data_IF_146495100862
#
_entry.id   IF_146495100862
#
_cell.length_a   1.000
_cell.length_b   1.000
_cell.length_c   1.000
_cell.angle_alpha   90.00
_cell.angle_beta   90.00
_cell.angle_gamma   90.00
#
_symmetry.space_group_name_H-M   'P 1'
#
loop_
_entity.id
_entity.type
_entity.pdbx_description
1 polymer ?
#
# COMPACT_ATOMS: atom_id res chain seq x y z
N UNK A 1 1.83 -9.95 0.16
CA UNK A 1 1.40 -9.73 -1.32
C UNK A 1 2.35 -7.89 -1.46
N UNK A 2 2.91 -7.43 -2.72
CA UNK A 2 3.38 -5.89 -2.53
C UNK A 2 3.58 -5.97 -3.97
N UNK A 3 3.72 -4.38 -4.13
CA UNK A 3 3.39 -3.39 -5.65
C UNK A 3 4.17 -2.30 -5.80
N UNK A 4 5.03 -2.46 -6.61
CA UNK A 4 6.20 -1.13 -6.45
C UNK A 4 5.50 -0.61 -7.85
N UNK A 5 5.59 0.65 -7.85
CA UNK A 5 5.43 1.79 -8.71
C UNK A 5 6.54 2.70 -8.69
N UNK A 6 7.13 3.02 -9.88
CA UNK A 6 8.20 4.07 -9.98
C UNK A 6 7.74 5.20 -11.32
N UNK A 7 8.19 6.19 -10.83
CA UNK A 7 8.22 7.84 -11.65
C UNK A 7 9.66 8.38 -11.27
N UNK A 8 10.85 7.54 -12.36
CA UNK A 8 11.66 8.45 -12.24
C UNK A 8 12.40 8.41 -11.07
N UNK A 9 12.41 9.00 -10.19
CA UNK A 9 13.12 8.73 -9.01
C UNK A 9 11.73 8.47 -7.85
N UNK A 10 10.62 9.36 -8.27
CA UNK A 10 9.41 8.60 -7.20
C UNK A 10 8.81 7.24 -7.13
N UNK A 11 8.71 6.73 -6.04
CA UNK A 11 8.74 5.42 -5.79
C UNK A 11 7.28 5.61 -4.99
N UNK A 12 6.50 4.36 -4.58
CA UNK A 12 5.16 3.94 -4.26
C UNK A 12 5.53 2.35 -3.76
N UNK A 13 5.97 2.18 -2.62
CA UNK A 13 5.31 0.54 -2.23
C UNK A 13 4.31 0.78 -1.64
N UNK A 14 3.22 -0.52 -2.09
CA UNK A 14 2.26 -1.25 -1.42
C UNK A 14 2.31 -2.16 -1.06
N UNK A 15 1.92 -2.81 0.43
CA UNK A 15 2.52 -3.43 1.19
C UNK A 15 0.76 -4.34 1.63
N UNK A 16 0.03 -5.68 1.57
CA UNK A 16 -0.59 -6.04 2.27
C UNK A 16 -0.23 -6.55 3.77
N UNK A 17 -0.33 -6.22 4.69
CA UNK A 17 -0.21 -7.19 5.73
C UNK A 17 -1.32 -7.75 6.82
N UNK A 18 -1.03 -9.00 7.62
CA UNK A 18 -1.65 -9.31 8.16
C UNK A 18 -1.61 -9.25 9.27
N UNK A 19 -2.01 -9.17 10.86
CA UNK A 19 -1.53 -9.66 11.92
C UNK A 19 -2.94 -10.01 12.89
N UNK A 20 -2.31 -10.67 14.12
CA UNK A 20 -3.35 -10.47 14.93
C UNK A 20 -3.70 -9.72 15.96
N UNK A 21 -5.02 -8.91 16.24
CA UNK A 21 -5.17 -8.08 17.60
C UNK A 21 -4.96 -9.00 18.92
N UNK A 22 -4.66 -8.90 19.67
CA UNK A 22 -4.62 -9.78 21.12
C UNK A 22 -5.10 -8.56 21.64
N UNK A 23 -5.49 -7.89 21.63
CA UNK A 23 -6.09 -6.59 22.74
C UNK A 23 -7.17 -7.41 22.82
N UNK A 24 -8.10 -7.54 24.12
CA UNK A 24 -9.73 -7.75 24.05
C UNK A 24 -9.61 -9.27 24.64
N UNK A 25 -10.42 -9.89 24.94
CA UNK A 25 -11.30 -11.13 24.95
C UNK A 25 -10.73 -11.98 23.91
N UNK A 26 -11.54 -11.68 22.76
CA UNK A 26 -11.49 -12.54 21.61
C UNK A 26 -9.91 -12.40 20.37
N UNK A 27 -8.91 -12.54 20.16
CA UNK A 27 -8.09 -12.48 19.52
C UNK A 27 -8.84 -12.10 17.85
N UNK A 28 -8.19 -10.98 17.72
CA UNK A 28 -9.14 -10.87 16.01
C UNK A 28 -7.68 -10.34 14.87
N UNK A 29 -8.08 -11.46 13.45
CA UNK A 29 -7.47 -10.82 12.73
C UNK A 29 -7.46 -9.73 12.05
N UNK A 30 -6.23 -8.57 11.55
CA UNK A 30 -6.31 -7.47 10.95
C UNK A 30 -5.87 -7.43 9.62
N UNK A 31 -6.33 -6.67 9.43
CA UNK A 31 -5.57 -6.38 7.66
C UNK A 31 -5.34 -5.03 7.45
N UNK A 32 -4.03 -4.91 6.72
CA UNK A 32 -3.38 -3.23 6.65
C UNK A 32 -3.24 -2.91 5.15
N UNK A 33 -3.78 -2.65 4.58
CA UNK A 33 -2.93 -1.96 3.80
C UNK A 33 -1.62 -0.77 3.82
N UNK A 34 -0.61 -1.06 3.31
CA UNK A 34 0.39 0.03 4.13
C UNK A 34 0.87 0.72 2.56
N UNK A 35 1.01 1.81 2.30
CA UNK A 35 1.64 2.77 1.44
C UNK A 35 2.68 3.72 1.97
N UNK A 36 4.05 3.10 1.42
CA UNK A 36 5.02 3.78 1.40
C UNK A 36 5.76 4.36 0.44
N UNK A 37 5.64 6.10 0.34
CA UNK A 37 6.00 7.12 -0.66
C UNK A 37 7.17 7.74 -0.69
N UNK A 38 7.60 7.74 -1.39
CA UNK A 38 9.11 8.67 -1.97
C UNK A 38 8.94 9.47 -3.12
N UNK A 39 8.93 10.60 -2.79
CA UNK A 39 9.23 12.23 -3.62
C UNK A 39 10.51 12.47 -3.78
N UNK A 40 11.12 12.45 -4.65
CA UNK A 40 12.74 13.22 -4.81
C UNK A 40 12.73 14.64 -4.65
N UNK A 41 11.41 15.58 -5.23
CA UNK A 41 11.30 16.80 -5.15
C UNK A 41 11.26 16.98 -3.51
N UNK A 42 11.15 16.22 -2.28
CA UNK A 42 11.06 16.43 -1.02
C UNK A 42 11.84 15.28 -0.28
N UNK A 43 12.72 15.12 -0.82
CA UNK A 43 13.84 13.71 -0.32
C UNK A 43 13.21 12.81 1.04
N UNK A 44 11.74 12.19 0.54
CA UNK A 44 11.37 11.96 1.93
C UNK A 44 10.25 11.02 1.82
N UNK A 45 10.23 9.88 2.58
CA UNK A 45 9.50 8.64 2.85
C UNK A 45 8.02 9.22 3.36
N UNK A 46 7.04 8.87 2.69
CA UNK A 46 5.78 9.23 3.94
C UNK A 46 4.90 8.06 3.74
N UNK A 47 4.51 7.34 5.07
CA UNK A 47 3.94 6.18 5.07
C UNK A 47 2.38 6.46 5.17
N UNK A 48 1.03 5.75 4.97
CA UNK A 48 -0.07 5.82 5.50
C UNK A 48 -0.54 4.25 5.59
N UNK A 49 -1.45 4.10 6.50
CA UNK A 49 -1.91 2.72 7.11
C UNK A 49 -3.28 2.44 6.88
N UNK A 50 -3.56 1.63 5.96
CA UNK A 50 -5.74 1.77 5.92
C UNK A 50 -6.22 0.61 6.46
N UNK A 51 -7.12 0.64 7.44
CA UNK A 51 -7.64 -0.77 8.14
C UNK A 51 -8.42 -1.03 7.09
N UNK A 52 -8.28 -2.71 6.79
CA UNK A 52 -9.06 -3.40 5.71
C UNK A 52 -9.72 -4.04 7.03
N UNK A 53 -11.14 -4.97 5.89
CA UNK A 53 -11.84 -5.47 6.77
C UNK A 53 -11.54 -7.23 6.42
N UNK A 54 -10.84 -7.30 5.15
CA UNK A 54 -10.03 -8.52 5.04
C UNK A 54 -9.38 -8.33 3.55
N UNK A 55 -8.75 -9.51 3.13
CA UNK A 55 -7.21 -9.68 2.68
C UNK A 55 -8.30 -9.49 1.14
N UNK A 56 -9.43 -9.21 0.62
CA UNK A 56 -10.23 -9.43 -0.53
C UNK A 56 -10.55 -7.91 -0.84
N UNK A 57 -10.84 -6.91 1.06
CA UNK A 57 -10.72 -5.65 0.57
C UNK A 57 -9.51 -4.96 0.30
N UNK A 58 -8.44 -5.50 0.94
CA UNK A 58 -6.95 -4.87 1.12
C UNK A 58 -6.95 -4.71 -0.85
N UNK A 59 -7.01 -6.18 -1.19
CA UNK A 59 -6.41 -6.62 -2.85
C UNK A 59 -7.03 -5.37 -3.60
N UNK A 60 -8.27 -5.70 -3.33
CA UNK A 60 -9.56 -3.99 -4.37
C UNK A 60 -8.38 -3.12 -4.43
N UNK A 61 -8.92 -2.85 -2.41
CA UNK A 61 -7.91 -1.18 -2.64
C UNK A 61 -6.46 -0.89 -3.27
N UNK A 62 -5.86 -1.88 -3.01
CA UNK A 62 -4.51 -2.17 -3.73
C UNK A 62 -4.33 -2.21 -5.16
N UNK A 63 -5.14 -2.81 -5.88
CA UNK A 63 -5.38 -2.68 -7.51
C UNK A 63 -6.04 -0.78 -7.66
N UNK A 64 -7.28 -0.56 -6.89
CA UNK A 64 -7.41 0.60 -7.28
C UNK A 64 -6.38 1.86 -6.90
N UNK A 65 -5.66 1.88 -6.02
CA UNK A 65 -4.63 2.64 -5.73
C UNK A 65 -3.52 2.68 -6.87
N UNK A 66 -2.89 1.44 -7.39
CA UNK A 66 -2.19 1.30 -8.73
C UNK A 66 -2.74 1.93 -9.73
N UNK A 67 -4.18 1.85 -9.99
CA UNK A 67 -5.12 2.39 -11.05
C UNK A 67 -4.51 4.04 -11.16
N UNK A 68 -5.38 4.30 -10.25
CA UNK A 68 -5.13 5.98 -9.69
C UNK A 68 -3.59 6.45 -9.55
N UNK A 69 -2.69 5.50 -9.38
CA UNK A 69 -1.42 6.44 -9.29
C UNK A 69 -0.70 5.83 -10.76
N UNK A 70 -1.04 5.25 -11.83
CA UNK A 70 -0.54 5.01 -13.10
C UNK A 70 -1.76 5.84 -13.88
N UNK A 71 -2.98 5.94 -13.72
CA UNK A 71 -3.72 6.65 -14.92
C UNK A 71 -3.50 8.34 -14.51
N UNK A 72 -3.47 9.23 -13.48
CA UNK A 72 -3.69 9.87 -13.09
C UNK A 72 -2.10 10.37 -12.44
N UNK A 73 -1.31 9.82 -12.29
CA UNK A 73 -0.09 10.47 -12.23
C UNK A 73 1.21 9.96 -12.82
N UNK A 74 0.72 9.19 -13.78
CA UNK A 74 2.21 8.45 -14.91
C UNK A 74 2.86 7.71 -14.32
N UNK A 75 2.38 7.16 -13.31
CA UNK A 75 3.65 5.70 -12.94
C UNK A 75 3.23 4.69 -13.47
N UNK A 76 4.55 3.65 -13.50
CA UNK A 76 4.35 2.50 -13.87
C UNK A 76 4.73 1.13 -13.15
N UNK A 77 4.26 0.24 -13.34
CA UNK A 77 4.36 -0.95 -12.34
C UNK A 77 6.31 -0.95 -12.72
N UNK A 78 6.72 -1.30 -11.93
CA UNK A 78 8.24 -1.86 -11.87
C UNK A 78 7.79 -3.31 -11.69
N UNK A 79 8.85 -4.55 -12.67
CA UNK A 79 8.54 -5.65 -12.26
C UNK A 79 10.34 -5.91 -11.93
N UNK A 80 10.21 -6.75 -10.86
CA UNK A 80 11.76 -7.39 -10.35
C UNK A 80 11.90 -8.51 -10.88
#
# INVERSE_FOLDING_TARGET
MRSHLVKGADRIELTIRSYTDRTGRTPKKKVLLQMHRYTEKDDKWTNKDFLCKSEAEALMRMREANQYWIEFHGYTVEES
#
